data_IF_200334528206
#
_entry.id   IF_200334528206
#
_cell.length_a   1.000
_cell.length_b   1.000
_cell.length_c   1.000
_cell.angle_alpha   90.00
_cell.angle_beta   90.00
_cell.angle_gamma   90.00
#
_symmetry.space_group_name_H-M   'P 1'
#
loop_
_entity.id
_entity.type
_entity.pdbx_description
1 polymer ?
#
# COMPACT_ATOMS: atom_id res chain seq x y z
N UNK A 1 -20.09 -42.86 -31.15
CA UNK A 1 -18.63 -41.91 -31.25
C UNK A 1 -18.81 -40.43 -30.84
N UNK A 2 -19.99 -39.54 -31.60
CA UNK A 2 -20.01 -37.96 -31.48
C UNK A 2 -20.14 -37.66 -29.90
N UNK A 3 -20.83 -38.13 -28.88
CA UNK A 3 -20.68 -38.53 -27.66
C UNK A 3 -19.82 -38.04 -26.73
N UNK A 4 -18.60 -39.10 -27.38
CA UNK A 4 -17.40 -39.34 -26.20
C UNK A 4 -16.00 -38.41 -26.98
N UNK A 5 -16.35 -38.19 -28.22
CA UNK A 5 -15.51 -37.18 -28.41
C UNK A 5 -15.90 -35.45 -27.68
N UNK A 6 -16.87 -35.50 -27.40
CA UNK A 6 -17.69 -34.06 -26.54
C UNK A 6 -17.22 -34.10 -25.45
N UNK A 7 -17.14 -35.43 -24.82
CA UNK A 7 -16.88 -35.47 -23.29
C UNK A 7 -15.15 -35.05 -23.56
N UNK A 8 -14.66 -35.90 -24.18
CA UNK A 8 -12.72 -35.62 -23.89
C UNK A 8 -12.65 -33.79 -24.48
N UNK A 9 -13.27 -33.34 -25.00
CA UNK A 9 -13.48 -31.69 -25.85
C UNK A 9 -13.66 -31.10 -24.40
N UNK A 10 -14.70 -31.59 -23.82
CA UNK A 10 -15.12 -30.77 -22.60
C UNK A 10 -13.97 -30.91 -21.21
N UNK A 11 -13.40 -32.08 -21.09
CA UNK A 11 -12.73 -32.74 -20.41
C UNK A 11 -11.05 -31.38 -20.59
N UNK A 12 -11.09 -31.14 -21.64
CA UNK A 12 -9.53 -31.11 -21.96
C UNK A 12 -9.73 -28.83 -21.87
N UNK A 13 -10.63 -28.68 -21.95
CA UNK A 13 -11.49 -27.04 -21.77
C UNK A 13 -11.08 -26.90 -20.16
N UNK A 14 -11.75 -27.76 -19.56
CA UNK A 14 -11.83 -27.44 -18.30
C UNK A 14 -10.27 -27.26 -17.72
N UNK A 15 -9.32 -28.40 -18.11
CA UNK A 15 -8.06 -28.60 -17.54
C UNK A 15 -7.14 -27.25 -17.77
N UNK A 16 -7.40 -26.96 -19.21
CA UNK A 16 -6.90 -25.51 -19.63
C UNK A 16 -7.05 -24.78 -18.84
N UNK A 17 -8.34 -24.25 -17.82
CA UNK A 17 -8.32 -23.49 -16.81
C UNK A 17 -7.52 -23.61 -15.92
N UNK A 18 -7.19 -24.40 -15.71
CA UNK A 18 -6.00 -24.65 -14.37
C UNK A 18 -4.92 -24.59 -14.67
N UNK A 19 -4.42 -24.18 -15.96
CA UNK A 19 -2.87 -24.06 -16.64
C UNK A 19 -2.61 -22.58 -16.35
N UNK A 20 -3.12 -21.87 -16.35
CA UNK A 20 -2.83 -20.72 -16.36
C UNK A 20 -1.99 -19.72 -15.20
N UNK A 21 -1.26 -20.47 -13.82
CA UNK A 21 -0.37 -20.54 -12.54
C UNK A 21 -1.01 -19.88 -11.95
N UNK A 22 -2.45 -19.10 -12.24
CA UNK A 22 -2.90 -18.57 -10.84
C UNK A 22 -3.31 -19.34 -9.23
N UNK A 23 -2.05 -18.49 -8.39
CA UNK A 23 -2.80 -19.59 -6.97
C UNK A 23 -3.78 -18.68 -6.05
N UNK A 24 -4.57 -19.29 -5.74
CA UNK A 24 -5.41 -18.88 -4.64
C UNK A 24 -4.12 -18.14 -3.24
N UNK A 25 -4.24 -16.81 -3.57
CA UNK A 25 -3.32 -16.44 -2.19
C UNK A 25 -2.60 -16.43 -1.55
N UNK A 26 -3.95 -17.29 -0.31
CA UNK A 26 -3.89 -17.71 0.85
C UNK A 26 -4.74 -16.97 1.77
N UNK A 27 -4.73 -16.90 3.19
CA UNK A 27 -4.50 -16.26 4.02
C UNK A 27 -3.52 -15.55 4.58
N UNK A 28 -1.92 -15.74 3.97
CA UNK A 28 -1.30 -15.13 3.95
C UNK A 28 -0.64 -14.76 2.87
N UNK A 29 -0.95 -14.33 1.83
CA UNK A 29 -0.78 -13.61 0.44
C UNK A 29 0.92 -12.72 0.96
N UNK A 30 1.94 -13.11 -0.19
CA UNK A 30 3.33 -12.80 -0.16
C UNK A 30 3.62 -11.32 0.06
N UNK A 31 2.86 -10.52 0.93
CA UNK A 31 3.56 -9.54 2.11
C UNK A 31 4.59 -10.09 2.95
N UNK A 32 5.53 -10.07 2.55
CA UNK A 32 7.11 -10.02 3.93
C UNK A 32 6.45 -9.43 5.11
N UNK A 33 6.64 -9.99 6.09
CA UNK A 33 6.24 -10.14 7.79
C UNK A 33 7.44 -8.69 7.80
N UNK A 34 6.33 -7.97 8.30
CA UNK A 34 6.71 -6.28 8.50
C UNK A 34 7.95 -6.55 9.50
N UNK A 35 8.92 -5.21 9.23
CA UNK A 35 10.38 -5.26 10.13
C UNK A 35 10.50 -5.49 11.02
N UNK A 36 9.03 -5.21 12.03
CA UNK A 36 8.51 -4.94 13.42
C UNK A 36 7.62 -5.75 13.77
N UNK A 37 7.99 -5.78 15.07
CA UNK A 37 6.54 -6.12 15.45
C UNK A 37 5.54 -5.50 16.14
N UNK A 38 5.76 -4.81 16.70
CA UNK A 38 4.79 -3.57 17.00
C UNK A 38 5.13 -2.22 16.70
N UNK A 39 3.76 -1.59 16.22
CA UNK A 39 4.07 0.21 15.59
C UNK A 39 2.50 0.70 16.25
N UNK A 40 3.56 1.74 16.96
CA UNK A 40 3.01 3.22 17.00
C UNK A 40 2.57 3.96 15.46
N UNK A 41 1.79 4.79 15.48
CA UNK A 41 1.53 5.68 14.55
C UNK A 41 1.03 6.66 14.76
N UNK A 42 1.38 8.24 14.41
CA UNK A 42 1.10 9.10 14.89
C UNK A 42 0.39 9.82 13.44
N UNK A 43 -0.09 11.07 13.65
CA UNK A 43 -1.15 11.68 12.39
C UNK A 43 -2.15 12.11 12.32
N UNK A 44 -2.79 12.83 11.49
CA UNK A 44 -4.29 12.72 11.49
C UNK A 44 -4.94 12.66 10.01
N UNK A 45 -6.15 12.82 9.82
CA UNK A 45 -7.13 12.84 8.39
C UNK A 45 -7.24 12.05 7.61
N UNK A 46 -8.09 11.52 6.69
CA UNK A 46 -8.72 10.84 6.46
C UNK A 46 -7.51 9.28 5.49
N UNK A 47 -6.23 9.51 5.30
CA UNK A 47 -5.45 8.88 4.74
C UNK A 47 -4.81 7.92 6.10
N UNK A 48 -4.56 8.76 7.09
CA UNK A 48 -4.37 8.18 8.79
C UNK A 48 -5.25 7.17 8.86
N UNK A 49 -6.51 7.01 9.24
CA UNK A 49 -7.56 6.82 9.61
C UNK A 49 -7.88 5.27 8.79
N UNK A 50 -7.80 5.33 7.62
CA UNK A 50 -7.49 3.94 6.73
C UNK A 50 -6.21 3.66 6.96
N UNK A 51 -4.85 4.01 7.25
CA UNK A 51 -4.09 3.23 7.59
C UNK A 51 -3.99 2.24 9.02
N UNK A 52 -4.60 3.07 10.06
CA UNK A 52 -5.37 2.31 10.99
C UNK A 52 -5.85 1.30 11.02
N UNK A 53 -7.31 1.13 9.52
CA UNK A 53 -8.29 -0.15 9.46
C UNK A 53 -7.27 -0.86 9.09
N UNK A 54 -6.54 -0.46 7.92
CA UNK A 54 -5.88 -1.41 7.14
C UNK A 54 -4.82 -2.43 7.87
N UNK A 55 -3.77 -1.29 8.87
CA UNK A 55 -2.93 -2.03 10.12
C UNK A 55 -3.77 -3.43 10.60
N UNK A 56 -5.02 -2.90 11.37
CA UNK A 56 -5.92 -3.30 12.11
C UNK A 56 -6.87 -5.21 11.74
N UNK A 57 -6.92 -4.70 10.26
CA UNK A 57 -7.08 -5.97 9.56
C UNK A 57 -6.17 -6.94 8.90
N UNK A 58 -4.94 -6.26 9.18
CA UNK A 58 -3.74 -7.23 8.26
C UNK A 58 -3.54 -8.20 9.99
N UNK A 59 -3.21 -7.15 11.11
CA UNK A 59 -3.19 -8.22 12.35
C UNK A 59 -2.26 -8.79 12.83
N UNK A 60 -1.27 -8.97 11.87
CA UNK A 60 0.24 -9.40 11.97
C UNK A 60 1.19 -8.52 12.89
N UNK A 61 0.95 -7.50 12.90
CA UNK A 61 1.93 -6.27 13.70
C UNK A 61 0.62 -5.48 14.74
N UNK A 62 1.20 -5.59 16.43
CA UNK A 62 0.92 -4.48 17.26
C UNK A 62 0.67 -3.49 17.17
N UNK A 63 -0.79 -2.95 17.48
CA UNK A 63 -0.48 -1.52 17.62
C UNK A 63 -1.03 -1.25 19.02
N UNK A 64 0.20 -1.06 19.67
CA UNK A 64 0.19 -0.39 21.12
C UNK A 64 -0.79 0.96 21.35
N UNK A 65 -1.40 1.22 22.62
CA UNK A 65 -2.05 2.39 22.72
C UNK A 65 -0.76 3.38 22.59
N UNK A 66 -1.22 4.87 22.40
CA UNK A 66 -0.84 6.47 22.42
C UNK A 66 0.48 6.14 23.78
N UNK A 67 1.51 6.92 23.76
CA UNK A 67 2.66 6.98 24.73
C UNK A 67 3.09 5.51 25.27
N UNK A 68 3.11 4.37 24.97
CA UNK A 68 3.49 3.33 24.77
C UNK A 68 4.48 3.04 23.84
N UNK A 69 5.69 2.38 24.17
CA UNK A 69 7.08 1.93 23.50
C UNK A 69 6.35 1.39 22.65
N UNK A 70 6.76 1.33 21.22
CA UNK A 70 6.65 0.29 20.12
C UNK A 70 7.86 0.65 19.30
N UNK A 71 8.55 -0.87 18.78
CA UNK A 71 9.40 -1.38 18.07
C UNK A 71 10.09 -0.35 16.66
N UNK A 72 8.50 0.63 16.12
CA UNK A 72 8.87 1.65 15.49
C UNK A 72 7.68 2.66 15.42
N UNK A 73 8.38 3.87 15.06
CA UNK A 73 6.74 5.02 15.36
C UNK A 73 6.80 5.42 13.37
N UNK A 74 5.73 5.25 12.87
CA UNK A 74 5.18 5.96 11.66
C UNK A 74 4.62 7.42 11.95
N UNK A 75 4.71 8.23 11.62
CA UNK A 75 4.51 9.48 11.35
C UNK A 75 3.71 10.08 10.00
N UNK A 76 2.30 9.76 10.03
CA UNK A 76 1.80 10.27 8.66
C UNK A 76 1.58 11.94 8.43
N UNK A 77 2.47 12.43 7.55
CA UNK A 77 2.36 13.58 7.58
C UNK A 77 0.32 14.34 7.08
N UNK A 78 -0.23 15.70 6.73
CA UNK A 78 -1.18 15.81 6.44
C UNK A 78 -0.85 15.26 4.75
N UNK A 79 -2.04 15.25 4.37
CA UNK A 79 -2.80 14.46 3.16
C UNK A 79 -2.36 15.86 1.73
N UNK A 80 -1.62 15.33 0.84
CA UNK A 80 -2.00 16.50 -0.24
C UNK A 80 -2.56 16.01 -1.24
N UNK A 81 -3.80 16.83 -1.85
CA UNK A 81 -4.91 16.66 -2.62
C UNK A 81 -4.72 18.14 -3.78
N UNK A 82 -4.59 17.39 -5.36
CA UNK A 82 -4.90 18.41 -6.16
C UNK A 82 -6.09 18.10 -7.29
N UNK A 83 -6.79 18.96 -7.61
CA UNK A 83 -8.03 18.68 -8.89
C UNK A 83 -7.58 19.31 -10.08
N UNK A 84 -6.89 19.05 -10.97
CA UNK A 84 -6.42 19.64 -12.54
C UNK A 84 -6.72 19.51 -13.45
N UNK A 85 -7.39 20.61 -14.50
CA UNK A 85 -8.01 20.17 -15.61
C UNK A 85 -7.03 19.07 -16.38
N UNK A 86 -7.39 18.25 -16.91
CA UNK A 86 -6.88 17.30 -17.65
C UNK A 86 -7.30 17.42 -19.35
N UNK A 87 -8.18 17.74 -19.32
CA UNK A 87 -8.48 17.70 -20.88
C UNK A 87 -9.71 18.51 -20.99
N UNK A 88 -10.02 19.61 -22.29
CA UNK A 88 -10.72 19.93 -22.60
C UNK A 88 -11.60 19.54 -24.07
N UNK A 89 -12.91 19.68 -24.27
CA UNK A 89 -13.53 19.56 -25.27
C UNK A 89 -13.45 20.42 -26.50
N UNK A 90 -14.02 20.17 -28.26
CA UNK A 90 -13.94 21.16 -29.31
C UNK A 90 -14.67 22.45 -28.75
N UNK A 91 -15.46 22.62 -27.60
CA UNK A 91 -15.67 23.85 -27.28
C UNK A 91 -14.84 25.03 -26.25
N UNK A 92 -13.56 24.25 -25.66
CA UNK A 92 -12.82 25.10 -24.86
C UNK A 92 -13.82 24.46 -23.42
N UNK A 93 -14.61 23.85 -22.97
CA UNK A 93 -15.25 23.53 -22.21
C UNK A 93 -14.58 22.32 -21.19
N UNK A 94 -14.48 22.32 -19.86
CA UNK A 94 -13.53 21.08 -19.43
C UNK A 94 -14.39 19.48 -19.79
N UNK A 95 -13.47 18.65 -19.64
CA UNK A 95 -14.24 17.76 -20.07
C UNK A 95 -13.90 16.49 -18.72
N UNK A 96 -12.81 16.72 -18.13
CA UNK A 96 -12.06 15.71 -17.40
C UNK A 96 -10.90 16.37 -16.72
N UNK A 97 -11.50 16.02 -15.24
CA UNK A 97 -10.21 16.54 -14.38
C UNK A 97 -9.56 15.36 -13.70
N UNK A 98 -8.22 15.40 -13.52
CA UNK A 98 -7.51 14.52 -12.92
C UNK A 98 -7.27 14.86 -11.31
N UNK A 99 -7.85 14.12 -10.53
CA UNK A 99 -7.65 14.08 -9.39
C UNK A 99 -5.75 13.13 -8.34
N UNK A 100 -5.44 13.88 -7.86
CA UNK A 100 -3.99 13.91 -7.64
C UNK A 100 -4.18 13.68 -5.82
N UNK A 101 -3.84 12.09 -5.00
CA UNK A 101 -3.53 12.28 -3.70
C UNK A 101 -2.26 11.86 -3.13
N UNK A 102 -1.20 12.81 -2.75
CA UNK A 102 0.32 12.38 -1.96
C UNK A 102 -0.15 12.31 -0.61
N UNK A 103 0.18 11.28 -0.37
CA UNK A 103 0.79 10.92 1.41
C UNK A 103 2.17 10.30 1.27
N UNK A 104 2.34 11.40 2.53
CA UNK A 104 3.60 11.11 2.59
C UNK A 104 4.07 10.38 4.53
N UNK A 105 4.99 9.84 4.46
CA UNK A 105 5.12 9.39 6.00
C UNK A 105 6.46 9.20 6.07
N UNK A 106 6.83 9.21 7.72
CA UNK A 106 8.34 8.98 7.81
C UNK A 106 8.74 7.71 9.00
N UNK A 107 9.37 6.68 8.90
CA UNK A 107 9.32 5.33 10.03
C UNK A 107 10.49 5.66 10.50
N UNK A 108 10.25 5.92 11.90
CA UNK A 108 11.57 5.49 12.95
C UNK A 108 11.73 4.05 13.28
N UNK A 109 12.61 3.65 13.52
CA UNK A 109 12.83 2.23 13.97
C UNK A 109 13.33 2.89 15.13
N UNK A 110 13.06 2.07 16.54
CA UNK A 110 13.36 1.85 17.73
C UNK A 110 15.10 2.10 17.91
N UNK A 111 15.64 1.26 16.82
CA UNK A 111 16.96 1.53 17.67
C UNK A 111 17.72 2.43 16.19
N UNK A 112 17.24 3.09 15.41
CA UNK A 112 17.88 3.96 14.75
C UNK A 112 16.74 5.48 14.84
N UNK A 113 17.52 6.70 14.93
CA UNK A 113 17.03 7.71 14.80
C UNK A 113 16.88 8.33 13.45
N UNK A 114 17.77 7.29 12.57
CA UNK A 114 17.24 8.09 11.29
C UNK A 114 15.77 7.46 10.48
N UNK A 115 15.06 8.12 10.50
CA UNK A 115 13.56 8.54 9.35
C UNK A 115 14.07 8.11 8.19
N UNK A 116 13.13 7.22 7.94
CA UNK A 116 12.78 6.54 6.42
C UNK A 116 11.58 6.81 6.07
N UNK A 117 11.41 7.92 4.54
CA UNK A 117 10.92 8.04 4.39
C UNK A 117 10.09 7.48 3.65
N UNK A 118 8.53 7.29 3.70
CA UNK A 118 7.72 6.54 2.52
C UNK A 118 6.52 7.21 2.51
N UNK A 119 6.58 7.39 1.03
CA UNK A 119 5.43 8.50 0.14
C UNK A 119 4.35 7.35 -0.55
N UNK A 120 3.57 8.06 -0.91
CA UNK A 120 2.45 7.15 -1.71
C UNK A 120 2.03 8.68 -3.02
N UNK A 121 1.67 7.91 -4.28
CA UNK A 121 0.46 8.57 -4.79
C UNK A 121 0.01 7.93 -5.90
N UNK A 122 -1.85 8.37 -5.52
CA UNK A 122 -2.50 7.54 -6.05
C UNK A 122 -3.40 9.02 -7.13
N UNK A 123 -3.41 8.56 -8.60
CA UNK A 123 -4.19 9.40 -9.26
C UNK A 123 -5.28 8.66 -9.90
N UNK A 124 -6.46 9.72 -9.94
CA UNK A 124 -7.84 9.28 -10.90
C UNK A 124 -8.24 10.26 -12.01
N UNK A 125 -8.54 10.03 -12.72
CA UNK A 125 -9.38 10.75 -14.12
C UNK A 125 -10.84 10.60 -13.63
N UNK A 126 -11.76 11.88 -13.62
CA UNK A 126 -13.04 11.99 -13.38
C UNK A 126 -13.63 12.79 -14.70
N UNK A 127 -14.34 12.37 -15.74
CA UNK A 127 -15.34 12.47 -16.12
C UNK A 127 -16.50 14.16 -16.14
N UNK A 128 -16.58 15.19 -16.62
CA UNK A 128 -16.81 16.41 -15.93
C UNK A 128 -18.09 16.81 -17.12
N UNK A 129 -19.06 17.12 -16.34
CA UNK A 129 -20.53 17.57 -17.34
C UNK A 129 -20.53 18.74 -16.25
N UNK A 130 -21.18 20.00 -17.04
CA UNK A 130 -21.30 21.48 -16.38
C UNK A 130 -23.38 20.75 -15.97
N UNK A 131 -24.07 19.61 -16.68
CA UNK A 131 -25.22 19.54 -16.86
C UNK A 131 -25.67 18.76 -15.42
N UNK A 132 -24.64 17.99 -14.87
CA UNK A 132 -25.21 17.39 -13.30
C UNK A 132 -24.18 17.50 -12.54
N UNK A 133 -24.07 18.98 -12.68
CA UNK A 133 -23.00 19.07 -11.18
C UNK A 133 -22.90 18.64 -10.19
N UNK A 134 -24.14 18.26 -9.22
CA UNK A 134 -24.34 17.69 -7.98
C UNK A 134 -23.80 16.38 -8.19
N UNK A 135 -24.50 15.49 -9.52
CA UNK A 135 -23.79 13.89 -9.30
C UNK A 135 -22.18 14.17 -9.39
N UNK A 136 -21.54 15.01 -10.23
CA UNK A 136 -20.36 14.92 -10.26
C UNK A 136 -19.45 15.50 -8.82
N UNK A 137 -19.89 16.07 -8.33
CA UNK A 137 -19.54 16.52 -6.57
C UNK A 137 -19.82 14.92 -5.65
N UNK A 138 -20.95 14.42 -5.76
CA UNK A 138 -20.89 13.07 -5.10
C UNK A 138 -19.74 12.27 -5.82
N UNK A 139 -20.06 11.61 -7.08
CA UNK A 139 -18.89 11.06 -7.83
C UNK A 139 -17.80 11.41 -7.20
N UNK A 140 -16.87 12.74 -7.01
CA UNK A 140 -15.91 13.40 -6.93
C UNK A 140 -15.42 12.59 -5.66
N UNK A 141 -16.67 12.94 -4.44
CA UNK A 141 -16.33 12.49 -3.00
C UNK A 141 -16.10 10.84 -2.86
N UNK A 142 -16.62 10.07 -3.85
CA UNK A 142 -16.36 8.85 -3.89
C UNK A 142 -15.42 8.20 -4.56
N UNK A 143 -14.60 9.05 -5.17
CA UNK A 143 -13.32 9.26 -5.90
C UNK A 143 -12.30 9.33 -4.66
N UNK A 144 -12.26 10.37 -4.44
CA UNK A 144 -11.51 10.67 -2.97
C UNK A 144 -11.54 9.39 -1.78
N UNK A 145 -12.59 9.31 -1.56
CA UNK A 145 -12.62 8.07 -0.45
C UNK A 145 -11.78 7.08 -0.66
N UNK A 146 -12.63 6.52 -2.08
CA UNK A 146 -11.67 5.52 -2.38
C UNK A 146 -10.11 5.62 -2.71
N UNK A 147 -9.67 6.74 -3.62
CA UNK A 147 -7.66 7.15 -3.28
C UNK A 147 -7.56 6.99 -1.99
N UNK A 148 -8.12 7.55 -0.85
CA UNK A 148 -7.74 7.27 0.57
C UNK A 148 -7.44 5.82 0.50
N UNK A 149 -8.14 4.99 0.58
CA UNK A 149 -8.20 3.68 0.84
C UNK A 149 -7.12 3.00 -0.07
N UNK A 150 -6.92 3.69 -0.96
CA UNK A 150 -5.68 2.94 -2.57
C UNK A 150 -4.40 3.26 -1.60
N UNK A 151 -4.31 4.51 -1.08
CA UNK A 151 -3.16 5.08 -0.69
C UNK A 151 -2.46 4.47 0.41
N UNK A 152 -3.64 4.40 1.40
CA UNK A 152 -3.27 3.76 3.20
C UNK A 152 -2.87 2.07 2.58
N UNK A 153 -3.48 1.29 1.92
CA UNK A 153 -3.45 0.06 1.48
C UNK A 153 -1.55 0.11 0.68
N UNK A 154 -1.13 0.99 -0.04
CA UNK A 154 -0.14 1.27 -0.61
C UNK A 154 1.05 1.38 0.41
N UNK A 155 0.82 2.09 1.47
CA UNK A 155 1.15 2.49 2.15
C UNK A 155 1.79 1.68 3.14
N UNK A 156 0.73 0.87 3.67
CA UNK A 156 0.94 -0.15 4.63
C UNK A 156 1.94 -1.24 3.88
N UNK A 157 1.49 -1.68 2.36
CA UNK A 157 2.19 -2.65 2.12
C UNK A 157 3.78 -2.01 1.74
N UNK A 158 3.63 -1.21 1.60
CA UNK A 158 5.21 -0.35 1.74
C UNK A 158 6.28 -0.56 3.10
N UNK A 159 5.71 -0.73 3.95
CA UNK A 159 6.32 -0.66 5.21
C UNK A 159 6.70 -2.43 5.15
N UNK A 160 6.59 -3.02 4.60
CA UNK A 160 6.99 -4.17 4.73
C UNK A 160 8.39 -4.54 3.88
N UNK A 161 7.90 -3.85 3.51
CA UNK A 161 9.80 -4.18 2.39
C UNK A 161 10.86 -2.83 2.75
N UNK A 162 10.61 -1.96 3.81
CA UNK A 162 11.52 -1.12 4.65
C UNK A 162 12.69 -1.57 5.16
N UNK A 163 13.76 -1.49 4.77
CA UNK A 163 14.99 -1.81 5.22
C UNK A 163 15.60 -1.86 6.86
N UNK A 164 15.51 -2.41 7.73
CA UNK A 164 15.51 -1.82 9.08
C UNK A 164 17.45 -1.51 8.66
N UNK A 165 17.65 -0.32 9.88
CA UNK A 165 19.01 0.33 9.87
C UNK A 165 20.01 -1.50 9.98
N UNK A 166 20.53 -1.34 9.30
CA UNK A 166 22.07 -2.39 9.67
C UNK A 166 22.19 -1.74 11.22
N UNK A 167 21.82 -2.89 12.07
CA UNK A 167 22.66 -2.79 13.36
C UNK A 167 23.74 -3.65 12.82
N UNK A 168 24.85 -2.56 13.03
CA UNK A 168 26.48 -2.59 13.30
C UNK A 168 26.92 -3.01 14.79
N UNK A 169 25.98 -4.56 14.47
CA UNK A 169 27.18 -5.44 15.39
C UNK A 169 29.07 -5.83 14.75
N UNK A 170 30.00 -4.92 15.90
CA UNK A 170 31.02 -5.02 15.77
C UNK A 170 31.27 -6.92 15.09
N UNK A 171 31.74 -7.00 13.95
CA UNK A 171 32.22 -8.18 13.20
C UNK A 171 33.26 -8.69 14.79
N UNK A 172 32.77 -9.76 14.89
CA UNK A 172 33.75 -10.54 16.04
C UNK A 172 35.03 -10.71 15.37
N UNK A 173 35.49 -10.37 16.47
CA UNK A 173 37.40 -10.23 15.74
C UNK A 173 37.86 -11.74 15.29
N UNK A 174 38.19 -11.53 14.37
CA UNK A 174 39.40 -12.88 13.76
C UNK A 174 40.44 -12.63 14.67
N UNK A 175 39.90 -13.18 15.46
CA UNK A 175 41.27 -13.63 16.31
C UNK A 175 42.59 -14.77 16.27
N UNK A 176 43.19 -14.61 15.12
CA UNK A 176 44.27 -15.11 14.36
C UNK A 176 45.19 -15.07 15.41
N UNK A 177 45.14 -15.90 16.35
CA UNK A 177 45.90 -16.13 17.81
C UNK A 177 47.48 -16.31 17.02
N UNK A 178 48.91 -15.77 17.91
CA UNK A 178 49.72 -15.39 17.80
C UNK A 178 50.31 -17.01 17.60
N UNK A 179 51.13 -17.87 16.74
CA UNK A 179 52.21 -19.03 16.30
C UNK A 179 53.21 -18.50 17.23
N UNK A 180 53.44 -19.63 17.77
CA UNK A 180 54.47 -19.74 18.89
C UNK A 180 55.08 -20.89 19.16
N UNK A 181 56.47 -21.62 19.27
CA UNK A 181 57.15 -21.53 18.62
C UNK A 181 57.91 -22.12 17.58
#
# INVERSE_FOLDING_TARGET
>A
MNRMLAWSAAALMTLSLGACGFHLRGLGGPLKAMPFASLSVDGAGPVYNQVLVELKRDGRVSLPAKGVAADALLVIAPESTSKDVLTVNRAGKVSEYQLTLRQNALLTFRQSDAPVPVSVTVRRQMSYSEQVVLGKEQEEAQLWAGMQREAASQLVRRLAYVKPPETDLPATGKTDAPGKP
#
